data_IF_630321092592
#
_entry.id   IF_630321092592
#
_cell.length_a   1.000
_cell.length_b   1.000
_cell.length_c   1.000
_cell.angle_alpha   90.00
_cell.angle_beta   90.00
_cell.angle_gamma   90.00
#
_symmetry.space_group_name_H-M   'P 1'
#
loop_
_entity.id
_entity.type
_entity.pdbx_description
1 polymer ?
#
# COMPACT_ATOMS: atom_id res chain seq x y z
N UNK A 1 -13.96 -0.82 10.92
CA UNK A 1 -13.91 -1.72 11.82
C UNK A 1 -13.74 -3.25 10.80
N UNK A 2 -14.93 -3.51 9.82
CA UNK A 2 -15.08 -4.95 9.06
C UNK A 2 -14.02 -4.98 8.04
N UNK A 3 -14.11 -3.48 7.34
CA UNK A 3 -13.34 -3.67 5.83
C UNK A 3 -11.92 -3.65 5.79
N UNK A 4 -11.17 -2.99 6.99
CA UNK A 4 -9.79 -3.22 6.67
C UNK A 4 -9.23 -4.18 7.13
N UNK A 5 -10.21 -5.22 7.57
CA UNK A 5 -9.27 -6.67 8.08
C UNK A 5 -9.48 -7.50 6.76
N UNK A 6 -10.60 -7.44 6.25
CA UNK A 6 -10.94 -8.33 5.01
C UNK A 6 -10.17 -7.47 3.59
N UNK A 7 -9.46 -6.24 3.76
CA UNK A 7 -8.64 -5.98 2.57
C UNK A 7 -7.11 -6.31 3.02
N UNK A 8 -6.49 -6.17 4.38
CA UNK A 8 -5.47 -6.71 4.77
C UNK A 8 -5.26 -8.33 4.40
N UNK A 9 -6.14 -9.23 4.54
CA UNK A 9 -6.07 -10.33 4.09
C UNK A 9 -6.45 -11.01 2.65
N UNK A 10 -6.73 -9.71 1.44
CA UNK A 10 -6.77 -9.79 0.38
C UNK A 10 -5.69 -9.11 0.21
N UNK A 11 -4.69 -8.22 0.68
CA UNK A 11 -3.31 -8.11 0.26
C UNK A 11 -2.49 -8.79 0.54
N UNK A 12 -2.52 -9.95 1.79
CA UNK A 12 -2.18 -10.72 2.13
C UNK A 12 -1.66 -12.03 0.85
N UNK A 13 -3.09 -12.00 0.26
CA UNK A 13 -3.84 -13.12 -0.80
C UNK A 13 -2.68 -12.71 -1.77
N UNK A 14 -2.91 -11.50 -2.20
CA UNK A 14 -1.94 -11.39 -3.52
C UNK A 14 -0.43 -11.31 -3.38
N UNK A 15 0.06 -10.97 -2.34
CA UNK A 15 1.60 -11.29 -1.99
C UNK A 15 1.33 -12.35 -2.18
N UNK A 16 1.37 -13.72 -1.34
CA UNK A 16 1.24 -15.40 -1.82
C UNK A 16 1.25 -15.76 -3.05
N UNK A 17 0.36 -14.90 -3.62
CA UNK A 17 -0.05 -15.31 -5.36
C UNK A 17 1.49 -14.81 -5.84
N UNK A 18 1.59 -13.70 -5.72
CA UNK A 18 3.01 -13.80 -6.19
C UNK A 18 4.13 -14.06 -6.31
N UNK A 19 4.07 -14.93 -4.82
CA UNK A 19 5.32 -15.98 -4.60
C UNK A 19 5.00 -16.61 -5.71
N UNK A 20 3.85 -17.74 -5.68
CA UNK A 20 4.09 -18.68 -6.31
C UNK A 20 4.12 -18.47 -7.77
N UNK A 21 3.98 -17.12 -8.82
CA UNK A 21 3.89 -16.98 -9.95
C UNK A 21 5.84 -16.68 -10.21
N UNK A 22 6.37 -16.22 -9.28
CA UNK A 22 7.78 -15.79 -9.16
C UNK A 22 8.66 -16.86 -9.02
N UNK A 23 7.92 -17.82 -8.23
CA UNK A 23 8.77 -19.23 -7.40
C UNK A 23 9.92 -18.27 -6.82
N UNK A 24 10.13 -16.98 -6.08
CA UNK A 24 10.67 -16.24 -5.14
C UNK A 24 10.19 -16.44 -3.96
N UNK A 25 11.05 -16.08 -2.91
CA UNK A 25 10.52 -15.37 -1.52
C UNK A 25 10.26 -14.37 -1.62
N UNK A 26 9.40 -13.95 -0.93
CA UNK A 26 8.40 -11.89 -1.26
C UNK A 26 8.52 -11.56 0.40
N UNK A 27 9.91 -11.15 0.42
CA UNK A 27 9.24 -10.58 2.43
C UNK A 27 7.97 -9.23 1.58
N UNK A 28 7.23 -9.83 2.63
CA UNK A 28 6.38 -8.49 2.91
C UNK A 28 6.61 -7.25 3.29
N UNK A 29 7.26 -7.13 3.95
CA UNK A 29 8.25 -5.87 4.39
C UNK A 29 9.11 -5.03 3.18
N UNK A 30 9.49 -6.03 1.73
CA UNK A 30 10.11 -5.68 0.40
C UNK A 30 8.62 -5.26 -0.72
N UNK A 31 7.20 -5.60 -0.23
CA UNK A 31 6.22 -5.02 -1.08
C UNK A 31 5.90 -3.69 -0.78
N UNK A 32 5.71 -3.04 -1.84
CA UNK A 32 4.76 -1.90 -2.04
C UNK A 32 3.73 -1.95 -2.23
N UNK A 33 2.70 -1.67 -1.46
CA UNK A 33 1.18 -1.26 -1.83
C UNK A 33 0.80 0.63 -2.01
N UNK A 34 -0.19 0.35 -2.98
CA UNK A 34 -0.23 1.75 -3.55
C UNK A 34 -1.72 2.20 -4.01
N UNK A 35 -2.00 3.09 -3.12
CA UNK A 35 -3.27 3.40 -3.20
C UNK A 35 -4.05 5.40 -2.89
N UNK A 36 -5.09 5.50 -3.35
CA UNK A 36 -5.28 6.82 -2.65
C UNK A 36 -5.94 6.75 -1.84
N UNK A 37 -6.67 6.18 -0.99
CA UNK A 37 -7.36 6.06 0.06
C UNK A 37 -6.94 5.60 1.20
N UNK A 38 -7.16 6.16 2.40
CA UNK A 38 -6.64 5.91 3.86
C UNK A 38 -6.83 4.35 4.13
N UNK A 39 -7.87 3.42 3.39
CA UNK A 39 -8.07 2.42 3.65
C UNK A 39 -7.50 1.40 2.69
N UNK A 40 -6.77 2.12 1.82
CA UNK A 40 -5.35 1.28 0.90
C UNK A 40 -4.43 1.31 1.95
N UNK A 41 -4.01 2.24 2.64
CA UNK A 41 -3.19 2.45 3.57
C UNK A 41 -3.12 1.45 4.91
N UNK A 42 -4.23 1.38 5.53
CA UNK A 42 -4.59 0.38 6.37
C UNK A 42 -4.07 -0.67 6.15
N UNK A 43 -4.89 -1.02 4.49
CA UNK A 43 -4.89 -2.46 4.09
C UNK A 43 -3.07 -3.15 3.94
N UNK A 44 -2.45 -2.15 3.35
CA UNK A 44 -0.75 -2.59 2.95
C UNK A 44 -0.32 -2.86 4.36
N UNK A 45 -0.67 -1.52 5.75
CA UNK A 45 0.16 -1.91 6.78
C UNK A 45 -0.41 -3.07 7.48
N UNK A 46 -1.51 -3.61 7.70
CA UNK A 46 -2.23 -4.67 8.21
C UNK A 46 -1.31 -6.33 7.32
N UNK A 47 -1.57 -5.81 6.50
CA UNK A 47 -0.48 -7.08 5.70
C UNK A 47 0.81 -7.39 5.84
N UNK A 48 1.73 -5.99 6.48
CA UNK A 48 3.08 -5.66 6.50
C UNK A 48 3.58 -5.30 4.91
N UNK A 49 2.81 -4.90 4.53
CA UNK A 49 3.36 -4.04 3.16
C UNK A 49 3.99 -2.53 3.65
N UNK A 50 4.64 -1.91 2.61
CA UNK A 50 4.92 -0.87 2.45
C UNK A 50 3.79 -0.08 1.67
N UNK A 51 3.25 1.19 2.74
CA UNK A 51 1.93 1.62 2.02
C UNK A 51 2.40 2.76 1.57
N UNK A 52 1.99 3.19 0.04
CA UNK A 52 2.24 4.33 -0.98
C UNK A 52 1.22 5.01 -1.15
N UNK A 53 0.86 5.84 -0.74
CA UNK A 53 -0.53 6.84 -0.76
C UNK A 53 -0.26 7.80 -2.10
N UNK A 54 -1.22 8.13 -2.95
CA UNK A 54 -0.97 8.56 -4.18
C UNK A 54 -2.18 9.92 -4.33
N UNK A 55 -2.04 10.98 -3.57
CA UNK A 55 -2.74 12.06 -3.61
C UNK A 55 -3.55 12.49 -4.88
N UNK A 56 -4.40 11.27 -5.66
CA UNK A 56 -4.55 12.42 -6.72
C UNK A 56 -6.06 11.74 -7.01
N UNK A 57 -6.61 11.38 -6.39
CA UNK A 57 -7.77 10.83 -5.63
C UNK A 57 -8.79 11.92 -4.71
N UNK A 58 -9.71 11.46 -4.14
CA UNK A 58 -10.61 12.22 -3.00
C UNK A 58 -9.77 12.89 -1.70
N UNK A 59 -8.78 12.52 -1.83
CA UNK A 59 -7.71 12.64 0.18
C UNK A 59 -6.59 13.15 -0.54
N UNK A 60 -6.46 14.24 0.32
CA UNK A 60 -5.48 15.13 0.26
C UNK A 60 -4.19 13.87 0.45
N UNK A 61 -2.95 15.01 0.42
CA UNK A 61 -1.58 14.18 1.14
C UNK A 61 -1.58 14.12 2.56
N UNK A 62 -2.04 14.99 3.19
CA UNK A 62 -1.98 15.40 4.42
C UNK A 62 -3.10 14.39 5.43
N UNK A 63 -4.27 13.74 4.08
CA UNK A 63 -5.15 12.51 5.14
C UNK A 63 -4.42 11.15 4.47
N UNK A 64 -2.97 11.24 3.97
CA UNK A 64 -3.00 9.80 3.46
C UNK A 64 -2.04 10.10 4.71
N UNK A 65 -1.47 11.12 4.87
CA UNK A 65 -0.02 11.06 5.83
C UNK A 65 -0.63 10.48 6.97
N UNK A 66 -1.95 10.89 7.42
CA UNK A 66 -2.62 10.90 9.23
C UNK A 66 -3.17 9.30 8.66
N UNK A 67 -3.02 8.66 7.94
CA UNK A 67 -3.70 7.51 7.76
C UNK A 67 -2.81 6.56 7.74
N UNK A 68 -1.13 7.02 7.98
CA UNK A 68 -0.03 6.41 8.77
C UNK A 68 0.79 5.61 7.19
N UNK A 69 0.03 6.43 6.28
CA UNK A 69 1.11 5.95 5.03
C UNK A 69 2.95 5.99 4.84
N UNK A 70 3.59 5.36 4.34
CA UNK A 70 4.93 5.38 5.06
C UNK A 70 5.43 6.61 3.83
N UNK A 71 4.94 6.32 2.46
CA UNK A 71 5.27 7.47 1.02
C UNK A 71 3.67 7.98 1.06
N UNK A 72 4.03 9.21 0.31
CA UNK A 72 2.79 10.04 -0.06
C UNK A 72 3.30 10.74 -1.29
N UNK A 73 2.93 10.44 -2.76
CA UNK A 73 3.23 11.25 -3.68
C UNK A 73 1.88 11.93 -3.50
N UNK A 74 1.69 13.29 -4.64
CA UNK A 74 0.85 13.99 -5.02
C UNK A 74 0.87 13.41 -6.39
N UNK A 75 1.21 13.19 -7.67
CA UNK A 75 0.90 12.61 -8.45
C UNK A 75 2.21 11.65 -8.76
N UNK A 76 1.96 10.67 -9.62
CA UNK A 76 3.22 9.97 -10.61
C UNK A 76 3.40 10.70 -11.92
N UNK A 77 2.96 11.54 -12.52
CA UNK A 77 3.90 12.78 -13.15
C UNK A 77 4.69 13.57 -12.76
N UNK A 78 4.80 13.78 -11.61
CA UNK A 78 5.30 14.92 -10.97
C UNK A 78 6.38 14.16 -9.65
N UNK A 79 5.85 13.53 -9.30
CA UNK A 79 6.82 12.73 -8.01
C UNK A 79 7.53 11.63 -8.64
N UNK A 80 8.97 11.24 -7.68
CA UNK A 80 9.51 10.06 -7.91
C UNK A 80 8.86 8.64 -6.70
N UNK A 81 8.80 7.43 -7.64
CA UNK A 81 8.51 6.50 -7.13
C UNK A 81 9.47 6.52 -5.58
N UNK A 82 8.93 5.81 -4.62
CA UNK A 82 10.21 5.67 -3.96
C UNK A 82 10.92 4.40 -4.17
N UNK A 83 12.06 4.37 -3.34
CA UNK A 83 13.22 3.11 -3.18
C UNK A 83 12.82 2.17 -2.47
N UNK A 84 13.30 1.15 -2.31
CA UNK A 84 13.58 0.05 -1.67
C UNK A 84 14.75 0.27 -0.63
#
# INVERSE_FOLDING_TARGET
GSDSSVRSDLTRAAIARAEALSGADIDAAEVMVVGDTPRDIAAALGAGAIAVGVATGEYSVDQLQDADADHVLRSFADDTFPSL
#
